data_IF_118464119426
#
_entry.id   IF_118464119426
#
_cell.length_a   1.000
_cell.length_b   1.000
_cell.length_c   1.000
_cell.angle_alpha   90.00
_cell.angle_beta   90.00
_cell.angle_gamma   90.00
#
_symmetry.space_group_name_H-M   'P 1'
#
loop_
_entity.id
_entity.type
_entity.pdbx_description
1 polymer ?
#
# COMPACT_ATOMS: atom_id res chain seq x y z
N UNK A 1 -8.98 -53.85 37.70
CA UNK A 1 -10.24 -53.30 37.50
C UNK A 1 -10.41 -51.95 37.71
N UNK A 2 -9.59 -51.17 36.97
CA UNK A 2 -10.06 -49.46 37.11
C UNK A 2 -9.34 -48.98 35.47
N UNK A 3 -10.48 -48.39 34.64
CA UNK A 3 -10.52 -48.08 33.38
C UNK A 3 -9.57 -47.33 32.68
N UNK A 4 -8.86 -47.90 31.57
CA UNK A 4 -8.61 -47.39 30.25
C UNK A 4 -8.98 -45.85 29.96
N UNK A 5 -7.92 -44.70 29.88
CA UNK A 5 -8.14 -43.53 28.71
C UNK A 5 -6.87 -43.24 28.77
N UNK A 6 -5.86 -43.99 28.14
CA UNK A 6 -4.47 -42.63 27.55
C UNK A 6 -4.53 -42.38 26.48
N UNK A 7 -5.21 -41.28 26.55
CA UNK A 7 -4.92 -40.71 25.42
C UNK A 7 -3.89 -40.67 24.29
N UNK A 8 -3.82 -41.62 23.32
CA UNK A 8 -2.93 -41.59 22.17
C UNK A 8 -3.11 -39.81 21.44
N UNK A 9 -1.97 -39.10 21.89
CA UNK A 9 -2.27 -37.91 20.94
C UNK A 9 -0.30 -37.90 20.37
N UNK A 10 -0.23 -38.67 19.04
CA UNK A 10 1.22 -38.60 18.79
C UNK A 10 1.22 -36.88 18.24
N UNK A 11 2.37 -36.93 18.56
CA UNK A 11 2.91 -35.22 18.07
C UNK A 11 3.01 -34.51 16.35
N UNK A 12 2.28 -34.56 16.09
CA UNK A 12 2.54 -34.16 14.31
C UNK A 12 4.25 -33.37 14.15
N UNK A 13 4.99 -34.22 13.52
CA UNK A 13 6.26 -33.49 13.18
C UNK A 13 6.05 -31.99 12.75
N UNK A 14 6.47 -31.04 13.15
CA UNK A 14 6.28 -29.63 12.78
C UNK A 14 7.11 -29.76 11.63
N UNK A 15 6.40 -29.75 10.06
CA UNK A 15 6.80 -29.56 8.94
C UNK A 15 7.86 -28.87 9.44
N UNK A 16 9.46 -28.67 8.97
CA UNK A 16 10.67 -27.61 9.20
C UNK A 16 9.69 -27.29 7.22
N UNK A 17 9.34 -26.50 7.47
CA UNK A 17 9.37 -25.27 6.31
C UNK A 17 10.91 -23.94 6.17
N UNK A 18 11.38 -24.86 6.33
CA UNK A 18 12.76 -23.85 5.30
C UNK A 18 12.62 -23.85 4.11
N UNK A 19 11.81 -23.03 3.92
CA UNK A 19 12.36 -22.20 2.32
C UNK A 19 12.29 -20.83 2.97
N UNK A 20 13.00 -20.24 3.78
CA UNK A 20 13.92 -19.14 3.56
C UNK A 20 14.97 -19.69 3.09
N UNK A 21 15.24 -19.28 1.25
CA UNK A 21 16.68 -19.07 1.08
C UNK A 21 16.70 -19.56 -0.07
N UNK A 22 15.34 -18.91 -0.88
CA UNK A 22 15.63 -19.51 -2.94
C UNK A 22 16.23 -17.84 -3.23
N UNK A 23 17.69 -17.85 -3.07
CA UNK A 23 18.91 -16.89 -3.91
C UNK A 23 17.89 -16.44 -5.15
N UNK A 24 17.65 -14.85 -4.93
CA UNK A 24 17.69 -14.64 -6.56
C UNK A 24 19.03 -13.03 -6.50
N UNK A 25 19.75 -13.45 -7.08
CA UNK A 25 20.78 -12.44 -7.70
C UNK A 25 19.87 -11.23 -8.84
N UNK A 26 20.19 -9.85 -8.71
CA UNK A 26 19.75 -9.35 -9.27
C UNK A 26 18.75 -8.29 -8.41
N UNK A 27 18.97 -7.13 -8.11
CA UNK A 27 18.03 -6.48 -7.45
C UNK A 27 16.88 -5.81 -7.05
N UNK A 28 17.38 -6.28 -5.38
CA UNK A 28 16.94 -5.53 -4.35
C UNK A 28 16.12 -6.46 -3.26
N UNK A 29 17.02 -7.24 -2.37
CA UNK A 29 16.54 -7.43 -0.94
C UNK A 29 17.90 -7.02 0.02
N UNK A 30 17.17 -5.57 0.76
CA UNK A 30 18.00 -5.53 2.04
C UNK A 30 16.53 -5.24 2.47
N UNK A 31 15.84 -6.10 3.25
CA UNK A 31 14.87 -5.73 4.54
C UNK A 31 15.24 -6.17 5.93
N UNK A 32 15.73 -5.05 6.93
CA UNK A 32 16.15 -5.11 8.53
C UNK A 32 15.22 -4.60 8.65
N UNK A 33 13.86 -3.89 8.57
CA UNK A 33 13.00 -3.00 8.89
C UNK A 33 11.28 -3.95 9.23
N UNK A 34 10.90 -4.94 8.89
CA UNK A 34 10.12 -5.68 8.67
C UNK A 34 8.44 -5.20 8.21
N UNK A 35 8.76 -4.11 7.08
CA UNK A 35 8.08 -3.66 6.05
C UNK A 35 6.99 -3.94 5.57
N UNK A 36 5.54 -3.18 5.47
CA UNK A 36 4.72 -3.47 5.50
C UNK A 36 4.17 -4.13 3.77
N UNK A 37 3.75 -5.53 3.79
CA UNK A 37 3.34 -5.75 2.25
C UNK A 37 2.16 -5.33 1.47
N UNK A 38 2.04 -5.52 0.50
CA UNK A 38 0.59 -5.12 -0.06
C UNK A 38 -0.60 -6.12 0.36
N UNK A 39 -0.17 -7.51 0.94
CA UNK A 39 -1.32 -8.69 1.46
C UNK A 39 -1.30 -8.25 3.09
N UNK A 40 -0.47 -8.05 3.49
CA UNK A 40 -1.03 -7.30 4.94
C UNK A 40 -1.81 -5.89 5.51
N UNK A 41 -2.29 -5.41 4.17
CA UNK A 41 -3.16 -4.06 4.19
C UNK A 41 -4.83 -5.00 4.09
N UNK A 42 -5.46 -4.65 5.12
CA UNK A 42 -7.00 -4.81 4.70
C UNK A 42 -7.09 -3.65 3.49
N UNK A 43 -8.84 -4.10 2.66
CA UNK A 43 -9.04 -3.68 1.66
C UNK A 43 -9.46 -2.04 1.79
N UNK A 44 -10.01 -1.62 2.82
CA UNK A 44 -10.23 -0.48 3.20
C UNK A 44 -8.96 0.23 3.50
N UNK A 45 -7.99 -0.27 4.25
CA UNK A 45 -6.49 0.68 4.38
C UNK A 45 -6.19 1.04 2.50
N UNK A 46 -5.91 -0.38 1.93
CA UNK A 46 -5.65 -0.42 0.58
C UNK A 46 -6.00 0.89 -0.61
N UNK A 47 -7.64 0.73 -0.10
CA UNK A 47 -8.31 2.35 -0.99
C UNK A 47 -8.17 3.43 -0.64
N UNK A 48 -7.70 3.51 0.89
CA UNK A 48 -7.72 4.81 1.66
C UNK A 48 -6.19 5.58 1.39
N UNK A 49 -4.84 4.08 0.86
CA UNK A 49 -3.89 4.47 0.67
C UNK A 49 -3.81 5.13 -0.92
N UNK A 50 -4.20 4.44 -1.91
CA UNK A 50 -4.74 4.75 -3.42
C UNK A 50 -5.60 6.16 -3.64
N UNK A 51 -6.66 6.61 -2.35
CA UNK A 51 -7.13 7.29 -2.65
C UNK A 51 -6.11 9.23 -2.16
N UNK A 52 -5.44 8.93 -1.06
CA UNK A 52 -4.46 9.46 -0.71
C UNK A 52 -3.36 10.21 -2.17
N UNK A 53 -2.92 8.70 -2.46
CA UNK A 53 -2.13 8.79 -3.90
C UNK A 53 -2.42 9.60 -4.85
N UNK A 54 -4.37 9.58 -5.10
CA UNK A 54 -5.22 9.76 -5.77
C UNK A 54 -4.96 11.43 -5.76
N UNK A 55 -5.40 12.07 -4.75
CA UNK A 55 -5.53 13.44 -3.96
C UNK A 55 -4.27 14.11 -4.14
N UNK A 56 -3.21 13.51 -4.20
CA UNK A 56 -2.22 14.01 -4.18
C UNK A 56 -1.49 14.48 -5.96
N UNK A 57 -1.45 13.37 -6.77
CA UNK A 57 -1.82 13.50 -8.21
C UNK A 57 -2.47 14.44 -8.91
N UNK A 58 -3.63 14.52 -8.10
CA UNK A 58 -4.57 15.18 -8.87
C UNK A 58 -4.61 16.67 -8.23
N UNK A 59 -3.93 16.91 -7.53
CA UNK A 59 -3.56 18.40 -6.65
C UNK A 59 -4.91 18.58 -6.16
N UNK A 60 -5.69 17.72 -5.90
CA UNK A 60 -6.73 17.42 -4.48
C UNK A 60 -6.63 17.95 -3.26
N UNK A 61 -7.45 18.41 -2.44
CA UNK A 61 -6.52 18.03 -0.71
C UNK A 61 -7.09 17.06 -0.27
N UNK A 62 -5.74 16.38 0.16
CA UNK A 62 -5.00 15.30 1.24
C UNK A 62 -5.19 15.71 2.20
N UNK A 63 -6.30 16.35 3.42
CA UNK A 63 -7.73 16.18 4.21
C UNK A 63 -8.04 15.51 4.26
N UNK A 64 -8.76 14.74 5.33
CA UNK A 64 -9.04 13.90 5.70
C UNK A 64 -10.86 13.81 4.89
N UNK A 65 -11.08 15.52 4.88
CA UNK A 65 -12.31 15.70 4.41
C UNK A 65 -12.62 15.13 2.51
N UNK A 66 -11.03 15.71 2.05
CA UNK A 66 -10.47 15.47 0.73
C UNK A 66 -10.79 13.75 0.22
N UNK A 67 -9.84 12.81 1.10
CA UNK A 67 -9.95 11.73 1.12
C UNK A 67 -11.09 11.07 1.10
N UNK A 68 -12.24 11.94 2.42
CA UNK A 68 -13.23 10.96 2.51
C UNK A 68 -14.09 11.23 0.84
N UNK A 69 -14.05 12.36 0.19
CA UNK A 69 -14.88 12.98 -1.10
C UNK A 69 -14.65 11.45 -2.27
N UNK A 70 -12.80 11.37 -1.79
CA UNK A 70 -12.53 10.42 -2.78
C UNK A 70 -12.60 9.13 -2.88
N UNK A 71 -13.24 8.85 -1.33
CA UNK A 71 -13.88 7.22 -1.56
C UNK A 71 -15.42 7.07 -0.98
N UNK A 72 -16.19 8.27 -1.23
CA UNK A 72 -17.60 8.43 -1.05
C UNK A 72 -17.95 7.42 -2.09
N UNK A 73 -17.94 7.27 -3.54
CA UNK A 73 -18.53 6.16 -4.74
C UNK A 73 -18.74 5.51 -3.97
N UNK A 74 -17.38 4.78 -3.18
CA UNK A 74 -17.37 3.58 -2.87
C UNK A 74 -17.58 3.30 -1.23
N UNK A 75 -17.50 3.76 -0.98
CA UNK A 75 -17.84 3.97 0.76
C UNK A 75 -18.95 5.15 0.78
N UNK A 76 -20.32 4.99 0.71
CA UNK A 76 -20.97 5.96 0.92
C UNK A 76 -21.57 6.60 2.27
N UNK A 77 -21.29 5.58 3.20
CA UNK A 77 -21.43 6.42 4.48
C UNK A 77 -20.01 6.19 5.35
N UNK A 78 -19.07 7.03 4.58
CA UNK A 78 -17.81 6.62 5.06
C UNK A 78 -17.84 7.89 6.25
N UNK A 79 -17.49 7.23 7.27
CA UNK A 79 -17.86 8.03 8.57
C UNK A 79 -16.67 8.67 9.36
N UNK A 80 -15.94 9.70 9.61
CA UNK A 80 -14.98 10.06 10.71
C UNK A 80 -13.91 9.10 11.03
N UNK A 81 -14.84 8.39 12.05
CA UNK A 81 -14.66 7.59 13.25
C UNK A 81 -13.86 5.93 12.78
N UNK A 82 -14.40 6.03 11.12
CA UNK A 82 -13.26 4.87 10.55
C UNK A 82 -12.38 5.56 9.78
N UNK A 83 -12.59 6.59 8.79
CA UNK A 83 -11.53 7.24 8.08
C UNK A 83 -10.16 7.47 9.01
N UNK A 84 -10.29 8.39 9.95
CA UNK A 84 -9.16 8.90 10.85
C UNK A 84 -8.31 7.90 11.22
N UNK A 85 -8.78 6.52 12.14
CA UNK A 85 -8.25 5.63 12.41
C UNK A 85 -7.42 4.29 11.59
N UNK A 86 -7.97 4.62 10.35
CA UNK A 86 -7.61 3.52 9.10
C UNK A 86 -5.76 4.81 8.86
N UNK A 87 -5.97 6.06 8.54
CA UNK A 87 -5.01 7.25 8.31
C UNK A 87 -3.95 6.95 9.57
N UNK A 88 -4.11 7.29 10.69
CA UNK A 88 -3.40 6.89 11.49
C UNK A 88 -2.74 5.19 11.58
N UNK A 89 -3.05 4.40 11.56
CA UNK A 89 -2.73 2.82 10.86
C UNK A 89 -1.68 2.86 9.75
N UNK A 90 -2.04 3.64 8.62
CA UNK A 90 -1.38 4.16 7.38
C UNK A 90 0.14 4.60 8.19
N UNK A 91 -0.11 5.72 8.50
CA UNK A 91 0.97 6.67 9.12
C UNK A 91 1.68 5.63 10.19
N UNK A 92 1.11 4.49 11.08
CA UNK A 92 2.11 3.63 11.39
C UNK A 92 2.88 2.80 10.84
N UNK A 93 2.20 2.47 9.96
CA UNK A 93 3.01 1.54 9.02
C UNK A 93 3.87 2.41 7.89
N UNK A 94 4.38 3.53 8.46
CA UNK A 94 5.34 4.20 7.09
C UNK A 94 4.99 4.51 6.17
N UNK A 95 3.75 4.19 5.64
CA UNK A 95 2.97 4.38 4.36
C UNK A 95 2.42 6.36 4.18
N UNK A 96 2.02 6.49 4.98
CA UNK A 96 1.81 7.80 5.22
C UNK A 96 2.68 8.85 6.11
N UNK A 97 2.48 9.80 5.79
CA UNK A 97 3.20 11.12 6.47
C UNK A 97 2.10 11.97 6.82
N UNK A 98 2.08 12.26 7.94
CA UNK A 98 0.97 13.56 8.34
C UNK A 98 2.18 14.87 8.67
N UNK A 99 1.28 15.71 7.92
CA UNK A 99 1.93 17.30 7.84
C UNK A 99 0.62 18.55 8.55
N UNK A 100 1.42 19.11 8.87
CA UNK A 100 0.48 20.17 9.80
C UNK A 100 0.40 21.54 8.55
N UNK A 101 -0.85 22.05 8.14
CA UNK A 101 -0.84 23.37 6.99
C UNK A 101 -0.89 24.04 8.12
N UNK A 102 -0.26 24.86 7.86
CA UNK A 102 0.30 26.23 8.54
C UNK A 102 -1.05 26.97 8.39
N UNK A 103 -1.54 27.29 7.40
CA UNK A 103 -2.66 28.21 7.40
C UNK A 103 -4.08 27.77 7.78
N UNK A 104 -4.03 26.67 8.03
CA UNK A 104 -5.69 26.36 8.81
C UNK A 104 -5.79 25.44 9.78
N UNK A 105 -4.53 25.20 10.65
CA UNK A 105 -4.48 24.17 11.37
C UNK A 105 -5.27 22.26 10.98
N UNK A 106 -5.12 22.38 9.66
CA UNK A 106 -5.77 21.27 9.12
C UNK A 106 -4.38 20.06 8.98
N UNK A 107 -4.48 18.92 8.96
CA UNK A 107 -3.60 17.81 9.00
C UNK A 107 -3.96 17.07 7.75
N UNK A 108 -2.47 17.09 6.24
CA UNK A 108 -2.73 16.83 5.61
C UNK A 108 -1.68 14.79 5.74
N UNK A 109 -2.52 14.20 5.36
CA UNK A 109 -1.75 13.08 4.83
C UNK A 109 -0.93 13.17 3.36
N UNK A 110 0.42 12.99 2.99
CA UNK A 110 1.24 12.70 2.52
C UNK A 110 1.51 11.37 1.89
N UNK A 111 1.78 10.80 0.93
CA UNK A 111 2.17 9.38 0.76
C UNK A 111 3.57 9.35 0.38
N UNK A 112 4.82 8.33 1.24
CA UNK A 112 5.86 8.19 1.15
C UNK A 112 6.07 7.13 -0.07
N UNK A 113 7.05 7.54 -0.13
CA UNK A 113 8.23 6.86 -1.25
C UNK A 113 7.93 5.43 -0.97
N UNK A 114 7.60 5.04 0.30
CA UNK A 114 7.32 3.35 0.51
C UNK A 114 5.80 3.01 0.12
N UNK A 115 5.13 3.98 -0.12
CA UNK A 115 3.74 3.92 -0.17
C UNK A 115 3.68 3.86 -1.91
N UNK A 116 4.44 4.63 -2.21
CA UNK A 116 4.38 5.13 -3.77
C UNK A 116 4.95 3.64 -4.76
N UNK A 117 6.19 2.56 -3.76
CA UNK A 117 7.04 1.47 -4.64
C UNK A 117 5.94 0.79 -3.62
N UNK A 118 4.78 0.60 -3.15
CA UNK A 118 3.82 -0.47 -2.81
C UNK A 118 3.09 -0.08 -3.44
N UNK A 119 2.36 0.94 -3.98
CA UNK A 119 1.24 0.83 -5.31
C UNK A 119 1.92 0.50 -6.92
N UNK A 120 3.44 1.20 -7.09
CA UNK A 120 3.93 0.65 -7.84
C UNK A 120 3.87 -0.91 -8.00
N UNK A 121 4.29 -2.06 -7.31
CA UNK A 121 4.58 -3.24 -7.57
C UNK A 121 3.16 -3.52 -7.53
N UNK A 122 2.13 -3.13 -6.82
CA UNK A 122 0.69 -3.61 -7.03
C UNK A 122 0.44 -3.26 -8.38
N UNK A 123 0.27 -2.63 -9.04
CA UNK A 123 0.12 -2.16 -10.19
C UNK A 123 1.14 -2.90 -11.43
N UNK A 124 1.84 -3.23 -11.36
CA UNK A 124 3.07 -4.46 -12.33
C UNK A 124 2.35 -5.74 -11.97
N UNK A 125 2.02 -6.40 -10.34
CA UNK A 125 1.91 -7.55 -10.46
C UNK A 125 0.28 -7.80 -11.12
N UNK A 126 -0.91 -6.46 -11.15
CA UNK A 126 -1.67 -6.57 -11.99
C UNK A 126 -1.82 -6.31 -13.48
N UNK A 127 -1.15 -5.63 -13.87
CA UNK A 127 -0.71 -5.77 -15.34
C UNK A 127 -0.20 -7.04 -15.85
N UNK A 128 0.88 -7.82 -14.86
CA UNK A 128 1.22 -8.88 -15.29
C UNK A 128 0.30 -10.24 -15.58
N UNK A 129 -1.08 -10.09 -14.66
CA UNK A 129 -1.89 -11.14 -14.36
C UNK A 129 -3.39 -10.48 -15.50
N UNK A 130 -3.26 -9.45 -16.65
CA UNK A 130 -3.81 -8.89 -17.43
C UNK A 130 -3.55 -8.98 -18.89
N UNK A 131 -1.93 -9.86 -19.01
CA UNK A 131 -1.02 -9.72 -19.50
C UNK A 131 -0.35 -8.82 -20.61
N UNK A 132 -0.66 -7.25 -19.79
CA UNK A 132 -0.17 -5.67 -20.09
C UNK A 132 1.13 -5.42 -20.04
N UNK A 133 1.49 -4.84 -20.46
CA UNK A 133 2.80 -4.43 -20.53
C UNK A 133 2.90 -3.07 -19.98
N UNK A 134 3.40 -2.80 -18.81
CA UNK A 134 3.22 -1.36 -17.94
C UNK A 134 4.77 -0.62 -19.10
N UNK A 135 4.44 0.39 -19.45
CA UNK A 135 5.42 1.49 -19.61
C UNK A 135 5.29 2.89 -19.33
N UNK A 136 6.68 3.33 -19.05
CA UNK A 136 6.97 4.01 -18.15
C UNK A 136 6.66 5.63 -19.39
N UNK A 137 5.73 6.64 -18.67
CA UNK A 137 5.62 7.88 -20.05
C UNK A 137 6.58 8.97 -19.70
N UNK A 138 7.65 8.86 -19.03
CA UNK A 138 8.65 10.06 -18.31
C UNK A 138 9.29 10.48 -19.55
N UNK A 139 9.27 10.08 -20.84
CA UNK A 139 10.38 9.92 -21.79
C UNK A 139 9.37 10.88 -23.39
N UNK A 140 8.45 11.22 -23.02
CA UNK A 140 7.86 11.84 -24.56
C UNK A 140 7.70 13.57 -24.27
N UNK A 141 8.28 14.40 -23.76
CA UNK A 141 8.87 15.54 -23.70
C UNK A 141 10.18 15.86 -24.63
N UNK A 142 10.59 15.33 -25.08
CA UNK A 142 11.89 16.15 -26.46
C UNK A 142 11.67 15.26 -27.64
N UNK A 143 10.33 16.48 -28.58
CA UNK A 143 10.62 16.50 -29.91
C UNK A 143 9.52 17.26 -30.37
N UNK A 144 9.24 18.92 -29.94
CA UNK A 144 8.52 19.67 -30.99
C UNK A 144 9.55 20.87 -30.90
N UNK A 145 9.61 21.41 -32.29
CA UNK A 145 10.37 22.83 -32.00
C UNK A 145 11.62 22.97 -32.11
N UNK A 146 12.47 22.84 -33.41
CA UNK A 146 13.50 23.45 -34.13
C UNK A 146 13.63 23.54 -35.56
N UNK A 147 12.91 24.05 -36.39
CA UNK A 147 12.81 23.83 -37.77
C UNK A 147 11.88 25.04 -37.91
N UNK A 148 12.42 26.51 -38.11
CA UNK A 148 11.60 27.68 -38.92
C UNK A 148 12.91 27.83 -39.84
N UNK A 149 12.53 28.29 -41.13
CA UNK A 149 13.52 28.25 -41.96
C UNK A 149 13.68 29.54 -42.94
#
# INVERSE_FOLDING_TARGET
>A
MHDDTSWDLESPARADASSADRLRVDGGLLRADGGTTWADLTAFQRDCLEAVARCERDGKRCDEAGIGRELEDRYPNLDHDRLYPTLTVLVGHRLLERRERAEEGRVEYVATSGACALLLDRAERLAETCGLVVVDRAGDSSAREAGDG
#
